data_IF_595949614561
#
_entry.id   IF_595949614561
#
_cell.length_a   1.000
_cell.length_b   1.000
_cell.length_c   1.000
_cell.angle_alpha   90.00
_cell.angle_beta   90.00
_cell.angle_gamma   90.00
#
_symmetry.space_group_name_H-M   'P 1'
#
loop_
_entity.id
_entity.type
_entity.pdbx_description
1 polymer ?
#
# COMPACT_ATOMS: atom_id res chain seq x y z
N UNK A 1 19.35 -17.94 1.02
CA UNK A 1 20.14 -18.41 -0.08
C UNK A 1 19.98 -17.25 -1.23
N UNK A 2 20.78 -16.35 -1.71
CA UNK A 2 20.48 -15.73 -3.04
C UNK A 2 20.14 -16.59 -4.28
N UNK A 3 19.03 -16.50 -4.76
CA UNK A 3 18.45 -16.93 -5.99
C UNK A 3 19.28 -16.28 -7.57
N UNK A 4 19.06 -17.61 -7.84
CA UNK A 4 19.92 -16.94 -9.27
C UNK A 4 19.09 -16.70 -10.18
N UNK A 5 19.16 -16.74 -11.64
CA UNK A 5 18.32 -16.01 -12.43
C UNK A 5 17.16 -16.92 -12.75
N UNK A 6 17.71 -18.21 -12.82
CA UNK A 6 16.74 -19.22 -13.50
C UNK A 6 15.28 -19.53 -12.32
N UNK A 7 15.97 -19.25 -11.37
CA UNK A 7 15.02 -19.36 -9.57
C UNK A 7 14.33 -18.67 -9.88
N UNK A 8 14.85 -17.19 -9.74
CA UNK A 8 14.00 -16.13 -10.49
C UNK A 8 12.82 -16.07 -10.97
N UNK A 9 13.05 -16.47 -12.25
CA UNK A 9 12.30 -16.57 -13.58
C UNK A 9 11.39 -17.61 -12.80
N UNK A 10 11.83 -18.39 -12.25
CA UNK A 10 10.51 -20.11 -12.05
C UNK A 10 9.84 -19.03 -11.18
N UNK A 11 10.21 -19.06 -10.04
CA UNK A 11 9.38 -18.35 -9.29
C UNK A 11 8.17 -17.37 -9.47
N UNK A 12 8.55 -16.43 -10.71
CA UNK A 12 7.77 -15.46 -10.90
C UNK A 12 6.80 -16.15 -11.84
N UNK A 13 6.97 -17.07 -12.41
CA UNK A 13 5.95 -18.38 -13.03
C UNK A 13 5.16 -18.77 -12.36
N UNK A 14 5.37 -19.69 -11.09
CA UNK A 14 4.75 -20.41 -10.35
C UNK A 14 3.73 -18.82 -9.79
N UNK A 15 4.26 -17.93 -9.05
CA UNK A 15 3.51 -17.03 -8.58
C UNK A 15 2.38 -15.90 -9.30
N UNK A 16 2.71 -15.80 -10.37
CA UNK A 16 1.69 -15.14 -11.26
C UNK A 16 1.54 -15.88 -12.70
N UNK A 17 0.67 -16.71 -12.60
CA UNK A 17 0.40 -17.26 -13.51
C UNK A 17 -0.34 -16.75 -15.03
N UNK A 18 0.28 -17.14 -16.20
CA UNK A 18 0.09 -16.36 -17.22
C UNK A 18 1.29 -15.55 -17.77
N UNK A 19 2.56 -15.66 -16.75
CA UNK A 19 3.75 -14.93 -17.06
C UNK A 19 4.46 -15.61 -18.02
N UNK A 20 4.75 -14.96 -19.06
CA UNK A 20 5.99 -15.47 -19.96
C UNK A 20 7.33 -14.36 -20.48
N UNK A 21 7.81 -15.28 -21.22
CA UNK A 21 9.33 -14.48 -21.28
C UNK A 21 9.26 -14.44 -23.15
N UNK A 22 9.53 -13.08 -23.15
CA UNK A 22 9.47 -12.15 -24.56
C UNK A 22 10.65 -12.59 -24.81
N UNK A 23 11.75 -12.40 -25.24
CA UNK A 23 13.23 -12.54 -25.47
C UNK A 23 14.02 -12.16 -24.65
N UNK A 24 15.14 -13.06 -24.32
CA UNK A 24 16.51 -12.79 -23.61
C UNK A 24 16.11 -12.34 -22.14
N UNK A 25 15.82 -13.01 -21.35
CA UNK A 25 15.01 -12.14 -20.08
C UNK A 25 13.84 -11.67 -19.76
N UNK A 26 13.12 -10.99 -20.86
CA UNK A 26 12.23 -10.11 -20.56
C UNK A 26 11.18 -11.11 -20.42
N UNK A 27 9.61 -10.56 -19.39
CA UNK A 27 9.11 -11.25 -18.65
C UNK A 27 8.19 -10.34 -18.86
N UNK A 28 6.77 -10.93 -19.27
CA UNK A 28 5.72 -9.90 -19.17
C UNK A 28 4.83 -10.91 -18.29
N UNK A 29 4.36 -9.90 -17.33
CA UNK A 29 3.73 -10.45 -16.07
C UNK A 29 2.03 -10.01 -16.08
N UNK A 30 1.10 -10.47 -15.82
CA UNK A 30 -0.35 -9.91 -15.60
C UNK A 30 -0.10 -9.64 -14.49
N UNK A 31 -0.52 -8.34 -14.18
CA UNK A 31 -1.11 -7.87 -12.74
C UNK A 31 -2.50 -7.95 -12.37
N UNK A 32 -3.27 -7.57 -13.40
CA UNK A 32 -4.65 -8.11 -13.24
C UNK A 32 -5.28 -8.47 -14.56
N UNK A 33 -6.57 -8.67 -14.69
CA UNK A 33 -6.80 -8.87 -16.21
C UNK A 33 -7.05 -8.56 -17.07
N UNK A 34 -6.57 -6.80 -17.07
CA UNK A 34 -6.19 -5.98 -18.44
C UNK A 34 -5.05 -5.35 -18.28
N UNK A 35 -3.82 -5.87 -17.94
CA UNK A 35 -2.89 -5.01 -17.48
C UNK A 35 -1.36 -6.20 -17.14
N UNK A 36 -1.00 -6.46 -18.17
CA UNK A 36 0.09 -6.63 -17.90
C UNK A 36 1.69 -5.26 -17.80
N UNK A 37 2.63 -5.97 -17.15
CA UNK A 37 3.84 -5.60 -17.32
C UNK A 37 5.01 -6.23 -17.80
N UNK A 38 6.24 -5.21 -18.55
CA UNK A 38 7.35 -5.89 -18.94
C UNK A 38 8.18 -5.74 -17.50
N UNK A 39 9.20 -7.15 -17.49
CA UNK A 39 10.36 -6.90 -16.30
C UNK A 39 11.82 -7.34 -17.15
N UNK A 40 12.12 -6.29 -16.85
CA UNK A 40 13.78 -6.82 -17.64
C UNK A 40 14.65 -7.10 -16.34
N UNK A 41 15.14 -8.03 -16.74
CA UNK A 41 16.17 -8.94 -15.32
C UNK A 41 17.82 -9.26 -16.30
N UNK A 42 17.56 -8.91 -17.58
CA UNK A 42 19.24 -8.89 -18.40
C UNK A 42 20.25 -8.61 -17.83
N UNK A 43 19.75 -7.84 -16.88
CA UNK A 43 21.21 -6.83 -15.93
C UNK A 43 21.41 -8.01 -14.21
N UNK A 44 20.42 -8.80 -14.43
CA UNK A 44 20.19 -9.46 -12.72
C UNK A 44 21.81 -9.78 -12.62
N UNK A 45 22.12 -9.47 -10.96
CA UNK A 45 21.69 -9.13 -10.09
C UNK A 45 21.37 -7.93 -9.87
N UNK A 46 21.67 -6.65 -10.86
CA UNK A 46 21.40 -5.56 -11.00
C UNK A 46 20.04 -5.51 -10.96
N UNK A 47 19.57 -4.17 -10.03
CA UNK A 47 17.88 -3.85 -10.48
C UNK A 47 17.36 -3.69 -11.68
N UNK A 48 15.97 -5.31 -11.38
CA UNK A 48 15.49 -5.16 -12.68
C UNK A 48 14.74 -3.97 -13.20
N UNK A 49 14.63 -3.86 -14.41
CA UNK A 49 13.41 -2.41 -15.00
C UNK A 49 12.35 -3.19 -15.41
N UNK A 50 11.48 -2.28 -14.43
CA UNK A 50 9.94 -2.27 -14.73
C UNK A 50 9.30 -1.56 -15.69
N UNK A 51 8.77 -2.23 -16.73
CA UNK A 51 7.83 -1.06 -17.39
C UNK A 51 6.54 -1.22 -17.16
N UNK A 52 5.65 -0.43 -16.79
CA UNK A 52 4.42 -0.13 -16.59
C UNK A 52 3.75 0.36 -17.75
N UNK A 53 2.18 -0.28 -18.06
CA UNK A 53 1.73 0.64 -19.30
C UNK A 53 1.69 1.99 -18.66
N UNK A 54 1.65 3.09 -19.87
CA UNK A 54 1.00 4.18 -19.83
C UNK A 54 -0.08 4.70 -19.17
N UNK A 55 -1.44 4.19 -19.08
CA UNK A 55 -2.75 3.81 -17.87
C UNK A 55 -2.16 4.33 -16.41
N UNK A 56 -1.34 3.14 -16.42
CA UNK A 56 -0.77 3.57 -14.95
C UNK A 56 0.05 4.54 -14.54
N UNK A 57 0.77 4.52 -14.94
CA UNK A 57 1.60 5.97 -15.19
C UNK A 57 0.88 7.00 -15.03
N UNK A 58 0.08 7.06 -15.36
CA UNK A 58 -1.11 8.73 -15.94
C UNK A 58 -1.75 8.82 -14.36
N UNK A 59 -2.28 7.50 -13.67
CA UNK A 59 -3.12 7.28 -12.69
C UNK A 59 -2.13 7.35 -10.97
N UNK A 60 -1.28 6.55 -11.33
CA UNK A 60 -0.17 6.30 -10.23
C UNK A 60 1.26 7.39 -10.12
N UNK A 61 1.99 7.53 -11.13
CA UNK A 61 2.61 9.19 -11.33
C UNK A 61 3.90 7.75 -11.23
N UNK A 62 5.04 8.49 -10.60
CA UNK A 62 6.31 7.31 -10.37
C UNK A 62 6.00 6.59 -9.61
N UNK A 63 5.92 5.22 -9.96
CA UNK A 63 5.82 3.51 -9.04
C UNK A 63 6.50 3.57 -8.09
N UNK A 64 7.96 3.83 -8.05
CA UNK A 64 8.82 3.92 -7.33
C UNK A 64 8.78 4.42 -5.90
N UNK A 65 7.70 5.99 -5.92
CA UNK A 65 7.32 6.14 -4.66
C UNK A 65 7.40 5.24 -3.65
N UNK A 66 6.29 4.49 -4.12
CA UNK A 66 5.68 3.65 -3.09
C UNK A 66 5.94 2.02 -3.18
N UNK A 67 7.60 1.88 -3.93
CA UNK A 67 8.24 0.39 -3.67
C UNK A 67 9.46 1.12 -3.23
N UNK A 68 9.63 1.58 -1.77
CA UNK A 68 11.08 2.10 -1.31
C UNK A 68 12.17 0.83 -1.59
N UNK A 69 11.26 -0.46 -0.90
CA UNK A 69 12.78 -1.40 -0.86
C UNK A 69 13.04 -1.77 -2.01
N UNK A 70 12.26 -1.48 -3.29
CA UNK A 70 12.71 -1.54 -5.42
C UNK A 70 13.73 -0.40 -5.28
N UNK A 71 13.25 0.57 -4.58
CA UNK A 71 14.60 1.77 -4.61
C UNK A 71 15.59 1.60 -4.40
N UNK A 72 15.76 1.21 -3.01
CA UNK A 72 17.07 0.64 -2.13
C UNK A 72 17.99 -0.57 -2.69
N UNK A 73 17.47 -1.32 -4.02
CA UNK A 73 18.10 -2.46 -4.24
C UNK A 73 19.64 -2.49 -3.92
N UNK A 74 19.73 -3.57 -3.45
CA UNK A 74 21.31 -4.02 -3.31
C UNK A 74 21.55 -5.52 -3.91
N UNK A 75 22.54 -5.13 -5.19
CA UNK A 75 23.04 -6.39 -6.24
C UNK A 75 24.00 -7.51 -5.58
N UNK A 76 24.06 -7.73 -4.47
CA UNK A 76 24.89 -8.23 -3.52
C UNK A 76 24.29 -8.86 -2.42
N UNK A 77 22.50 -8.65 -2.37
CA UNK A 77 21.84 -9.44 -1.64
C UNK A 77 20.15 -9.06 -2.21
N UNK A 78 20.54 -9.83 -3.59
CA UNK A 78 18.87 -9.10 -3.84
C UNK A 78 17.74 -9.37 -3.78
N UNK A 79 17.12 -8.98 -3.74
CA UNK A 79 15.41 -9.30 -2.99
C UNK A 79 14.70 -10.84 -4.04
N UNK A 80 13.77 -11.07 -3.32
CA UNK A 80 13.26 -11.98 -4.84
C UNK A 80 12.47 -11.28 -5.44
N UNK A 81 12.01 -11.08 -6.88
CA UNK A 81 11.84 -10.15 -7.65
C UNK A 81 9.93 -10.52 -7.85
N UNK A 82 9.50 -11.85 -7.39
CA UNK A 82 8.61 -11.95 -7.16
C UNK A 82 7.78 -10.97 -6.30
N UNK A 83 8.45 -11.37 -4.72
CA UNK A 83 7.90 -10.38 -3.61
C UNK A 83 7.90 -8.81 -4.57
N UNK A 84 8.73 -8.13 -5.13
CA UNK A 84 8.62 -6.69 -5.73
C UNK A 84 7.20 -6.90 -6.75
N UNK A 85 7.32 -7.74 -7.30
CA UNK A 85 5.97 -7.59 -8.08
C UNK A 85 4.48 -7.97 -7.74
N UNK A 86 4.73 -8.56 -6.44
CA UNK A 86 3.34 -8.97 -5.44
C UNK A 86 3.20 -7.42 -5.04
N UNK A 87 4.00 -6.73 -3.99
CA UNK A 87 3.75 -5.33 -3.34
C UNK A 87 3.12 -4.21 -4.66
N UNK A 88 3.81 -4.68 -5.90
CA UNK A 88 3.25 -3.34 -7.02
C UNK A 88 1.75 -4.21 -7.66
N UNK A 89 1.75 -5.15 -7.25
CA UNK A 89 0.30 -6.24 -8.06
C UNK A 89 -0.67 -5.50 -6.46
N UNK A 90 -0.16 -5.39 -5.44
CA UNK A 90 -1.44 -4.84 -4.17
C UNK A 90 -1.73 -3.02 -4.79
N UNK A 91 -0.20 -2.81 -4.68
CA UNK A 91 -0.49 -1.21 -5.13
C UNK A 91 -1.36 -1.03 -6.22
N UNK A 92 -1.38 -1.29 -7.26
CA UNK A 92 -2.44 -1.84 -8.00
C UNK A 92 -3.48 -2.09 -8.02
N UNK A 93 -3.50 -2.86 -7.10
CA UNK A 93 -4.91 -2.94 -6.79
C UNK A 93 -5.99 -2.08 -5.89
N UNK A 94 -4.95 -1.49 -4.64
CA UNK A 94 -5.31 -0.31 -3.83
C UNK A 94 -5.92 0.86 -4.78
N UNK A 95 -5.18 1.70 -5.84
CA UNK A 95 -5.21 2.64 -6.04
C UNK A 95 -6.08 2.63 -6.97
N UNK A 96 -6.36 1.70 -7.83
CA UNK A 96 -7.36 0.93 -8.74
C UNK A 96 -8.79 0.47 -7.91
N UNK A 97 -8.56 1.08 -6.92
CA UNK A 97 -10.17 0.64 -6.31
C UNK A 97 -10.77 -0.70 -6.22
N UNK A 98 -10.09 -1.89 -6.58
CA UNK A 98 -10.34 -3.46 -6.67
C UNK A 98 -10.12 -4.09 -5.25
N UNK A 99 -8.87 -3.65 -4.51
CA UNK A 99 -8.69 -4.56 -3.29
C UNK A 99 -7.89 -3.95 -2.16
N UNK A 100 -8.33 -3.36 -1.24
CA UNK A 100 -7.18 -2.78 -0.30
C UNK A 100 -6.32 -3.55 0.48
N UNK A 101 -5.23 -3.48 0.72
CA UNK A 101 -3.70 -4.39 1.20
C UNK A 101 -3.58 -3.39 2.42
N UNK A 102 -3.92 -3.85 3.83
CA UNK A 102 -3.75 -3.31 5.15
C UNK A 102 -2.10 -4.42 6.07
N UNK A 103 -1.41 -3.60 6.19
CA UNK A 103 -0.92 -4.31 7.28
C UNK A 103 -1.43 -4.21 8.73
N UNK A 104 -1.77 -5.40 9.29
CA UNK A 104 -2.12 -5.93 10.13
C UNK A 104 -1.87 -4.81 11.32
N UNK A 105 -0.72 -4.83 11.79
CA UNK A 105 -0.06 -3.60 12.45
C UNK A 105 -1.10 -2.13 12.23
N UNK A 106 -1.01 -1.67 11.25
CA UNK A 106 -1.72 -0.28 11.15
C UNK A 106 -2.97 -0.37 11.41
N UNK A 107 -3.75 -1.73 11.26
CA UNK A 107 -5.82 -1.87 11.99
C UNK A 107 -5.39 -1.89 13.37
N UNK A 108 -4.69 -2.43 13.90
CA UNK A 108 -4.32 -2.65 15.30
C UNK A 108 -3.59 -1.55 15.72
N UNK A 109 -2.96 -0.49 14.97
CA UNK A 109 -2.82 1.10 16.12
C UNK A 109 -4.06 2.01 15.46
N UNK A 110 -4.93 2.12 14.26
CA UNK A 110 -6.23 2.45 14.13
C UNK A 110 -7.14 2.32 15.20
N UNK A 111 -7.17 1.07 15.21
CA UNK A 111 -8.47 0.41 16.14
C UNK A 111 -8.22 1.29 18.18
N UNK A 112 -6.72 0.65 18.26
CA UNK A 112 -6.24 1.56 19.72
C UNK A 112 -6.87 3.17 19.44
N UNK A 113 -5.95 3.81 18.60
CA UNK A 113 -6.78 4.86 18.19
C UNK A 113 -8.02 5.38 18.36
N UNK A 114 -9.11 4.88 17.47
CA UNK A 114 -10.55 4.94 17.45
C UNK A 114 -10.84 5.04 18.81
N UNK A 115 -10.44 3.62 19.28
CA UNK A 115 -10.92 3.73 20.89
C UNK A 115 -10.47 4.55 22.00
N UNK A 116 -9.11 5.50 21.60
CA UNK A 116 -8.60 6.67 22.67
C UNK A 116 -9.65 7.62 22.42
N UNK A 117 -9.94 8.12 21.00
CA UNK A 117 -10.64 9.24 20.69
C UNK A 117 -12.54 9.29 21.26
N UNK A 118 -12.75 8.35 21.57
CA UNK A 118 -14.14 8.28 21.83
C UNK A 118 -14.38 8.68 23.19
N UNK A 119 -15.43 9.76 23.03
CA UNK A 119 -16.46 9.83 22.39
C UNK A 119 -16.41 10.56 20.80
N UNK A 120 -15.18 11.46 20.52
CA UNK A 120 -14.57 11.95 19.63
C UNK A 120 -14.68 11.21 18.16
N UNK A 121 -14.72 11.62 17.25
CA UNK A 121 -14.10 10.69 16.03
C UNK A 121 -12.51 11.06 15.49
N UNK A 122 -11.24 9.66 15.44
CA UNK A 122 -10.10 9.99 15.45
C UNK A 122 -10.51 10.18 13.87
N UNK A 123 -8.79 10.52 13.20
CA UNK A 123 -9.13 10.88 11.81
C UNK A 123 -7.57 11.27 11.74
N UNK A 124 -7.48 9.97 10.32
CA UNK A 124 -5.70 9.90 9.82
C UNK A 124 -5.92 9.75 8.48
N UNK A 125 -4.63 10.11 7.62
CA UNK A 125 -4.22 10.30 6.47
C UNK A 125 -3.41 8.49 6.47
N UNK A 126 -3.41 7.63 5.61
CA UNK A 126 -2.63 6.37 5.39
C UNK A 126 -2.00 6.33 4.45
N UNK A 127 -0.66 5.38 4.36
CA UNK A 127 0.13 5.89 3.25
C UNK A 127 0.24 4.49 3.11
N UNK A 128 0.62 4.12 1.70
CA UNK A 128 1.06 3.28 0.77
C UNK A 128 2.78 3.26 1.17
N UNK A 129 3.12 1.71 1.63
CA UNK A 129 4.46 1.36 1.45
C UNK A 129 4.49 0.33 1.01
N UNK A 130 5.47 0.13 0.31
CA UNK A 130 5.53 -1.54 -0.67
C UNK A 130 4.34 -2.16 -0.74
N UNK A 131 3.55 -1.02 -1.31
CA UNK A 131 1.90 -2.32 -2.03
C UNK A 131 0.61 -2.10 -0.44
N UNK A 132 1.63 -1.59 0.33
CA UNK A 132 0.04 -2.18 2.00
C UNK A 132 0.26 -0.69 1.93
N UNK A 133 -1.20 -0.69 3.17
CA UNK A 133 -0.96 0.43 3.91
C UNK A 133 -0.73 0.21 4.87
N UNK A 134 0.40 1.11 5.29
CA UNK A 134 1.78 0.60 6.42
C UNK A 134 1.26 1.95 7.39
N UNK A 135 1.44 2.98 7.34
CA UNK A 135 1.62 4.22 8.13
C UNK A 135 0.75 5.24 8.03
N UNK A 136 0.36 5.72 9.19
CA UNK A 136 -0.70 6.65 9.43
C UNK A 136 0.28 8.24 10.08
N UNK A 137 -0.49 9.51 9.20
CA UNK A 137 -0.28 10.48 9.48
C UNK A 137 -1.83 11.45 10.16
N UNK A 138 -1.63 11.51 11.78
CA UNK A 138 -2.17 12.17 12.36
C UNK A 138 -2.95 13.85 11.70
N UNK A 139 -4.22 13.72 11.58
CA UNK A 139 -4.36 15.41 11.51
C UNK A 139 -4.23 16.23 12.75
N UNK A 140 -4.11 17.53 12.53
CA UNK A 140 -3.53 18.66 13.42
C UNK A 140 -4.75 18.63 14.35
N UNK A 141 -4.56 18.09 15.78
CA UNK A 141 -5.36 18.78 16.39
C UNK A 141 -6.35 17.21 17.36
N UNK A 142 -5.37 15.87 16.63
CA UNK A 142 -5.58 14.70 17.17
C UNK A 142 -4.61 14.19 18.06
N UNK A 143 -5.52 14.50 19.51
CA UNK A 143 -4.11 13.70 20.67
C UNK A 143 -3.90 11.94 20.53
N UNK A 144 -2.94 11.86 20.35
CA UNK A 144 -2.32 10.55 20.44
C UNK A 144 -1.00 10.54 21.41
N UNK A 145 -1.48 9.36 22.18
CA UNK A 145 0.01 8.13 22.92
C UNK A 145 0.32 6.92 21.95
N UNK A 146 1.36 6.85 21.93
CA UNK A 146 2.05 5.54 22.02
C UNK A 146 2.34 5.32 20.30
N UNK A 147 3.72 5.49 19.66
CA UNK A 147 4.16 5.00 18.51
C UNK A 147 3.22 5.59 17.34
N UNK A 148 3.59 6.73 17.31
CA UNK A 148 3.04 7.77 15.96
C UNK A 148 4.51 8.23 15.46
N UNK A 149 4.15 7.51 14.08
CA UNK A 149 5.06 8.50 13.15
C UNK A 149 5.09 10.08 13.27
N UNK A 150 6.09 10.69 13.87
CA UNK A 150 6.24 11.90 14.00
C UNK A 150 5.70 12.86 13.36
N UNK A 151 4.86 13.66 13.84
CA UNK A 151 3.59 14.86 12.56
C UNK A 151 4.97 15.96 11.79
N UNK A 152 5.38 15.25 10.81
CA UNK A 152 6.51 16.37 9.94
C UNK A 152 4.93 17.15 9.12
N UNK A 153 4.77 18.16 9.18
CA UNK A 153 3.85 18.97 8.28
C UNK A 153 4.26 19.63 6.80
N UNK A 154 5.83 19.25 6.93
CA UNK A 154 6.51 19.57 6.25
C UNK A 154 6.21 18.65 4.91
N UNK A 155 5.95 17.06 5.19
CA UNK A 155 6.33 16.05 4.65
C UNK A 155 5.00 15.59 4.14
N UNK A 156 3.94 16.30 4.47
CA UNK A 156 2.59 15.99 4.05
C UNK A 156 2.17 16.96 2.25
N UNK A 157 3.07 17.94 2.33
CA UNK A 157 2.73 18.91 1.09
C UNK A 157 3.26 17.63 0.26
N UNK A 158 2.63 17.64 -1.27
CA UNK A 158 3.11 17.25 -1.97
C UNK A 158 3.48 15.34 -2.18
N UNK A 159 2.71 14.50 -0.97
CA UNK A 159 3.43 13.15 -1.04
C UNK A 159 1.91 12.52 -1.39
N UNK A 160 2.95 11.94 -2.54
CA UNK A 160 1.91 10.76 -3.53
C UNK A 160 1.75 9.78 -2.90
N UNK A 161 2.56 9.43 -1.75
CA UNK A 161 2.04 8.31 -1.06
C UNK A 161 0.69 8.60 0.16
N UNK A 162 0.33 9.07 0.80
CA UNK A 162 -0.39 9.36 1.53
C UNK A 162 -2.01 9.45 0.53
N UNK A 163 -2.14 8.08 0.05
CA UNK A 163 -3.24 7.83 -0.88
C UNK A 163 -4.80 7.69 0.00
N UNK A 164 -4.89 7.58 1.01
CA UNK A 164 -6.19 6.87 1.54
C UNK A 164 -6.35 8.01 3.40
N UNK A 165 -7.85 7.81 3.81
CA UNK A 165 -8.02 7.80 4.74
C UNK A 165 -8.73 7.44 5.82
N UNK A 166 -8.49 7.00 7.14
CA UNK A 166 -9.22 6.55 7.99
C UNK A 166 -10.29 6.76 8.90
N UNK A 167 -11.12 7.05 9.37
CA UNK A 167 -11.69 7.80 10.39
C UNK A 167 -12.66 7.35 11.41
N UNK A 168 -12.88 7.35 12.62
CA UNK A 168 -13.81 6.63 13.06
C UNK A 168 -15.28 7.22 13.54
N UNK A 169 -16.55 6.57 13.55
CA UNK A 169 -17.93 6.82 14.32
C UNK A 169 -17.64 6.18 15.39
N UNK A 170 -18.32 7.05 16.19
CA UNK A 170 -18.68 6.80 17.41
C UNK A 170 -20.17 5.56 17.98
N UNK A 171 -20.70 5.72 16.54
CA UNK A 171 -21.70 4.61 16.58
C UNK A 171 -21.07 3.36 15.65
N UNK A 172 -21.99 1.82 16.03
CA UNK A 172 -21.29 1.13 15.32
C UNK A 172 -21.42 1.05 13.71
N UNK A 173 -22.18 1.85 12.70
CA UNK A 173 -22.34 2.57 11.65
C UNK A 173 -21.28 3.13 10.84
N UNK A 174 -20.62 2.13 10.36
CA UNK A 174 -19.74 2.32 9.27
C UNK A 174 -19.52 3.10 8.40
N UNK A 175 -21.09 3.18 7.37
CA UNK A 175 -21.53 3.59 6.24
C UNK A 175 -20.82 5.29 6.34
N UNK A 176 -20.57 5.72 4.97
CA UNK A 176 -20.34 7.02 5.09
C UNK A 176 -21.60 8.02 4.96
N UNK A 177 -21.57 9.03 5.91
CA UNK A 177 -22.07 10.47 5.79
C UNK A 177 -22.24 11.12 4.22
N UNK A 178 -23.03 12.50 4.29
CA UNK A 178 -23.24 13.04 2.93
C UNK A 178 -21.70 13.88 3.18
N UNK A 179 -20.95 14.60 4.58
CA UNK A 179 -19.66 15.28 4.81
C UNK A 179 -19.05 14.29 4.40
N UNK A 180 -18.61 12.96 4.84
CA UNK A 180 -17.79 11.96 4.61
C UNK A 180 -17.40 11.68 2.92
N UNK A 181 -18.38 11.73 2.04
CA UNK A 181 -18.51 11.92 0.67
C UNK A 181 -17.91 12.82 0.11
N UNK A 182 -17.65 13.88 0.93
CA UNK A 182 -17.39 15.37 0.70
C UNK A 182 -15.30 15.30 0.45
N UNK A 183 -15.02 14.55 1.62
CA UNK A 183 -13.58 13.92 2.23
C UNK A 183 -13.10 13.34 0.78
N UNK A 184 -14.02 11.99 0.87
CA UNK A 184 -13.94 10.71 -0.25
C UNK A 184 -13.35 11.12 -1.41
N UNK A 185 -13.80 12.44 -2.02
CA UNK A 185 -13.54 13.04 -3.65
C UNK A 185 -11.75 13.20 -3.56
N UNK A 186 -11.14 13.75 -2.73
CA UNK A 186 -9.80 14.02 -2.44
C UNK A 186 -8.87 12.80 -2.38
N UNK A 187 -9.45 11.30 -1.94
CA UNK A 187 -8.57 10.43 -1.76
C UNK A 187 -9.04 9.28 -2.24
N UNK A 188 -8.11 8.27 -2.94
CA UNK A 188 -8.29 7.22 -3.50
C UNK A 188 -9.28 6.11 -2.60
N UNK A 189 -8.73 5.76 -1.40
CA UNK A 189 -9.36 4.95 -0.45
C UNK A 189 -9.63 5.64 0.33
N UNK A 190 -10.64 5.40 1.33
CA UNK A 190 -11.20 6.30 2.79
C UNK A 190 -11.78 4.66 3.22
N UNK A 191 -11.87 4.59 4.44
CA UNK A 191 -12.18 3.99 5.61
C UNK A 191 -12.66 4.02 6.82
N UNK A 192 -13.66 3.82 6.89
CA UNK A 192 -14.60 4.27 8.40
C UNK A 192 -14.08 2.72 9.21
N UNK A 193 -13.82 3.16 10.62
CA UNK A 193 -14.57 2.08 11.97
C UNK A 193 -15.59 2.73 12.57
N UNK A 194 -16.47 1.63 12.64
CA UNK A 194 -17.58 2.24 14.17
C UNK A 194 -17.08 1.21 15.00
N UNK A 195 -17.90 1.85 16.11
CA UNK A 195 -17.72 0.80 17.88
C UNK A 195 -18.16 -0.57 17.21
N UNK A 196 -17.56 -1.29 18.30
CA UNK A 196 -16.59 -1.35 19.25
C UNK A 196 -15.02 -1.10 18.77
N UNK A 197 -14.77 -0.65 17.52
CA UNK A 197 -13.53 -0.30 16.98
C UNK A 197 -12.23 -1.49 16.53
N UNK A 198 -13.33 -2.10 16.04
CA UNK A 198 -12.57 -3.09 15.60
C UNK A 198 -12.17 -3.79 13.91
N UNK A 199 -11.41 -4.79 13.56
CA UNK A 199 -11.32 -5.21 12.02
C UNK A 199 -12.55 -5.43 11.41
N UNK A 200 -13.31 -6.32 12.50
CA UNK A 200 -15.08 -6.16 11.42
C UNK A 200 -15.70 -5.12 11.55
N UNK A 201 -15.65 -4.21 11.97
CA UNK A 201 -16.31 -3.00 12.01
C UNK A 201 -15.89 -1.92 10.89
N UNK A 202 -14.41 -2.33 10.32
CA UNK A 202 -14.02 -1.34 9.20
C UNK A 202 -14.83 -1.85 7.64
N UNK A 203 -15.39 -0.41 7.09
CA UNK A 203 -15.92 -0.54 6.44
C UNK A 203 -14.48 0.18 5.50
N UNK A 204 -14.51 0.14 3.93
CA UNK A 204 -13.29 0.88 2.85
C UNK A 204 -13.98 1.26 1.57
N UNK A 205 -14.12 2.05 1.38
CA UNK A 205 -14.79 2.80 0.04
C UNK A 205 -13.84 3.72 -0.35
N UNK A 206 -14.73 3.44 -2.67
CA UNK A 206 -13.65 4.26 -3.01
C UNK A 206 -14.11 5.83 -2.72
N UNK A 207 -13.72 6.59 -3.51
CA UNK A 207 -13.68 8.20 -4.03
C UNK A 207 -15.00 8.06 -4.08
N UNK A 208 -15.75 7.43 -4.63
CA UNK A 208 -17.63 7.70 -4.43
C UNK A 208 -18.33 7.31 -3.30
N UNK A 209 -17.28 6.68 -2.31
CA UNK A 209 -18.18 5.95 -1.38
C UNK A 209 -18.82 4.47 -1.87
N UNK A 210 -17.96 3.98 -2.95
CA UNK A 210 -18.49 2.51 -2.95
C UNK A 210 -18.22 1.90 -2.39
N UNK A 211 -18.53 0.46 -1.71
CA UNK A 211 -17.63 -0.62 -1.12
C UNK A 211 -16.38 -1.19 -1.85
N UNK A 212 -15.18 -1.44 -1.23
CA UNK A 212 -14.27 -1.91 -1.87
C UNK A 212 -13.44 -3.22 -0.93
N UNK A 213 -13.77 -4.58 -1.26
CA UNK A 213 -12.70 -5.58 -0.86
C UNK A 213 -11.44 -5.03 -0.04
N UNK A 214 -11.30 -5.50 1.06
CA UNK A 214 -9.90 -5.84 1.51
C UNK A 214 -9.03 -6.43 1.98
N UNK A 215 -7.92 -6.62 2.64
CA UNK A 215 -6.97 -7.99 3.23
C UNK A 215 -6.04 -7.38 4.13
N UNK A 216 -5.97 -7.76 4.79
CA UNK A 216 -5.33 -7.60 6.20
C UNK A 216 -4.31 -8.59 6.53
N UNK A 217 -2.77 -8.08 6.31
CA UNK A 217 -1.18 -8.99 6.23
C UNK A 217 -0.83 -8.94 7.42
N UNK A 218 -0.75 -10.28 8.09
CA UNK A 218 0.65 -10.36 8.99
C UNK A 218 2.01 -9.98 8.64
N UNK A 219 2.06 -10.42 7.58
CA UNK A 219 3.54 -10.91 7.02
C UNK A 219 3.25 -10.33 5.31
N UNK A 220 3.53 -8.98 5.13
CA UNK A 220 3.18 -8.23 3.54
C UNK A 220 4.46 -8.69 2.70
N UNK A 221 4.05 -8.38 1.80
CA UNK A 221 5.34 -9.41 0.58
C UNK A 221 6.91 -8.95 0.51
N UNK A 222 7.07 -7.97 1.03
CA UNK A 222 8.60 -6.89 1.34
C UNK A 222 8.30 -6.13 2.85
N UNK A 223 9.17 -6.37 3.36
CA UNK A 223 9.23 -6.13 4.67
C UNK A 223 9.41 -4.08 4.82
N UNK A 224 8.95 -3.52 5.88
CA UNK A 224 9.22 -2.62 5.77
C UNK A 224 9.99 -1.67 6.52
N UNK A 225 10.60 -1.42 5.89
CA UNK A 225 11.99 -1.11 6.56
C UNK A 225 11.87 0.11 7.60
N UNK A 226 12.27 -0.42 8.95
CA UNK A 226 12.36 0.38 9.70
C UNK A 226 13.61 1.44 9.85
N UNK A 227 13.65 2.55 9.43
CA UNK A 227 14.26 3.49 9.00
C UNK A 227 15.44 3.37 10.86
N UNK A 228 16.37 2.57 11.13
CA UNK A 228 16.72 2.99 12.26
C UNK A 228 17.47 4.30 12.38
N UNK A 229 17.93 5.04 10.85
CA UNK A 229 18.75 6.54 11.12
C UNK A 229 17.84 7.37 10.89
N UNK A 230 16.61 7.39 11.19
CA UNK A 230 15.75 8.89 11.11
C UNK A 230 15.46 9.45 12.76
N UNK A 231 16.08 9.06 13.38
CA UNK A 231 15.86 9.51 15.14
C UNK A 231 17.57 10.70 15.26
N UNK A 232 18.08 10.86 14.20
CA UNK A 232 18.99 12.24 14.70
C UNK A 232 18.61 13.52 13.67
#
# INVERSE_FOLDING_TARGET
MIMDLDEQITEILDIFPGSFLKKKAVMEVPMFPSANIQVDLRKYPKRPKIIIPKKFQKAFGDFEYFLPTYKKWNRNHPIQISQILKALQYGFETIAGKKVHFSEKILNDICYMAKTAYPKEFFSLLRIVNGVLHEYVLAPGTEASGISAVFFPSRIRGDRTLIATCHSHPSPNNHPSQADLNTFKKFFINAIIGAPFSINTLGVYNFKGEPIPFEVHLSPPLDFMEDEESFF
#
